data_IF_772045108687
#
_entry.id   IF_772045108687
#
_cell.length_a   1.000
_cell.length_b   1.000
_cell.length_c   1.000
_cell.angle_alpha   90.00
_cell.angle_beta   90.00
_cell.angle_gamma   90.00
#
_symmetry.space_group_name_H-M   'P 1'
#
loop_
_entity.id
_entity.type
_entity.pdbx_description
1 polymer ?
#
# COMPACT_ATOMS: atom_id res chain seq x y z
N UNK A 1 11.93 -6.50 5.60
CA UNK A 1 11.19 -6.36 4.45
C UNK A 1 12.08 -5.78 3.33
N UNK A 2 13.10 -4.92 3.44
CA UNK A 2 13.47 -4.37 2.52
C UNK A 2 14.78 -5.41 1.56
N UNK A 3 15.23 -6.32 2.64
CA UNK A 3 15.90 -7.81 1.66
C UNK A 3 15.34 -8.38 0.70
N UNK A 4 13.69 -9.03 0.94
CA UNK A 4 13.15 -10.01 0.44
C UNK A 4 12.76 -9.42 -0.90
N UNK A 5 12.35 -7.72 -0.85
CA UNK A 5 11.92 -6.91 -2.43
C UNK A 5 12.81 -6.83 -2.86
N UNK A 6 14.33 -6.75 -2.20
CA UNK A 6 15.90 -6.26 -2.92
C UNK A 6 16.16 -8.00 -3.79
N UNK A 7 15.93 -8.86 -3.14
CA UNK A 7 16.01 -10.09 -3.81
C UNK A 7 15.21 -10.68 -5.34
N UNK A 8 13.95 -9.81 -4.68
CA UNK A 8 12.84 -10.41 -6.09
C UNK A 8 13.10 -9.20 -7.03
N UNK A 9 13.57 -8.15 -7.00
CA UNK A 9 14.40 -7.32 -8.21
C UNK A 9 14.71 -8.34 -8.52
N UNK A 10 16.37 -8.49 -8.19
CA UNK A 10 16.75 -9.44 -8.71
C UNK A 10 16.77 -10.81 -9.47
N UNK A 11 16.03 -11.15 -8.25
CA UNK A 11 15.39 -12.12 -9.67
C UNK A 11 14.79 -12.38 -10.74
N UNK A 12 13.84 -11.59 -10.61
CA UNK A 12 12.88 -11.40 -11.55
C UNK A 12 12.68 -10.07 -12.29
N UNK A 13 13.31 -8.99 -12.12
CA UNK A 13 13.72 -7.98 -12.75
C UNK A 13 12.56 -6.47 -12.34
N UNK A 14 12.13 -5.57 -13.05
CA UNK A 14 12.36 -4.34 -12.38
C UNK A 14 10.91 -4.04 -12.35
N UNK A 15 9.91 -5.33 -12.95
CA UNK A 15 8.63 -5.05 -12.66
C UNK A 15 8.25 -6.62 -12.46
N UNK A 16 7.30 -6.73 -11.54
CA UNK A 16 6.95 -8.19 -10.47
C UNK A 16 5.63 -8.19 -10.36
N UNK A 17 5.06 -9.42 -11.45
CA UNK A 17 3.58 -9.77 -10.99
C UNK A 17 3.78 -11.01 -9.67
N UNK A 18 2.69 -10.16 -8.55
CA UNK A 18 2.59 -11.40 -7.70
C UNK A 18 1.23 -12.19 -7.50
N UNK A 19 0.65 -13.10 -7.79
CA UNK A 19 -0.50 -13.71 -7.53
C UNK A 19 -0.87 -14.01 -5.81
N UNK A 20 -1.29 -12.69 -5.31
CA UNK A 20 -1.12 -12.96 -3.80
C UNK A 20 -2.37 -14.68 -3.53
N UNK A 21 -4.18 -14.07 -4.20
CA UNK A 21 -4.67 -15.05 -3.95
C UNK A 21 -5.89 -14.56 -5.22
N UNK A 22 -6.74 -15.87 -5.11
CA UNK A 22 -7.27 -15.80 -6.63
C UNK A 22 -7.45 -14.47 -7.21
N UNK A 23 -8.22 -13.30 -6.84
CA UNK A 23 -8.83 -12.30 -7.39
C UNK A 23 -7.93 -11.25 -7.01
N UNK A 24 -6.68 -11.58 -6.22
CA UNK A 24 -5.99 -10.57 -6.02
C UNK A 24 -4.68 -10.72 -6.27
N UNK A 25 -4.07 -9.56 -7.47
CA UNK A 25 -2.49 -9.36 -7.77
C UNK A 25 -1.86 -8.00 -7.33
N UNK A 26 -0.54 -8.31 -7.00
CA UNK A 26 0.16 -6.87 -6.60
C UNK A 26 1.18 -6.88 -7.87
N UNK A 27 1.03 -5.63 -8.27
CA UNK A 27 2.61 -5.25 -9.13
C UNK A 27 3.50 -4.94 -8.41
N UNK A 28 4.94 -5.39 -8.61
CA UNK A 28 5.51 -4.88 -7.37
C UNK A 28 6.37 -3.88 -8.69
N UNK A 29 6.79 -3.06 -8.49
CA UNK A 29 7.42 -1.73 -9.44
C UNK A 29 8.70 -1.31 -8.49
N UNK A 30 10.08 -1.59 -9.55
CA UNK A 30 11.43 -1.15 -8.99
C UNK A 30 12.24 0.48 -9.45
N UNK A 31 11.86 0.70 -10.33
CA UNK A 31 12.12 1.42 -11.61
C UNK A 31 11.28 3.00 -10.60
N UNK A 32 12.12 4.07 -10.33
CA UNK A 32 11.54 4.76 -9.79
C UNK A 32 10.63 6.20 -11.45
N UNK A 33 11.27 5.74 -12.00
CA UNK A 33 10.27 6.39 -13.43
C UNK A 33 9.12 5.27 -13.48
N UNK A 34 8.60 4.21 -13.90
CA UNK A 34 7.66 3.38 -13.26
C UNK A 34 6.87 3.92 -12.70
N UNK A 35 7.45 3.91 -10.94
CA UNK A 35 6.91 3.75 -9.73
C UNK A 35 5.74 5.67 -10.34
N UNK A 36 6.50 6.68 -11.29
CA UNK A 36 5.90 8.04 -11.49
C UNK A 36 4.35 7.54 -12.15
N UNK A 37 5.05 6.95 -13.19
CA UNK A 37 3.54 6.43 -14.18
C UNK A 37 2.31 6.23 -13.54
N UNK A 38 2.78 5.10 -12.53
CA UNK A 38 1.72 4.58 -11.91
C UNK A 38 1.10 5.67 -11.29
N UNK A 39 1.55 6.52 -10.65
CA UNK A 39 1.62 7.28 -9.37
C UNK A 39 0.39 8.58 -10.60
N UNK A 40 1.26 8.84 -11.47
CA UNK A 40 0.00 9.83 -12.39
C UNK A 40 -1.27 9.32 -12.85
N UNK A 41 -1.19 7.91 -13.31
CA UNK A 41 -2.53 7.39 -13.27
C UNK A 41 -3.67 6.74 -12.48
N UNK A 42 -2.99 6.75 -11.29
CA UNK A 42 -3.54 6.43 -10.20
C UNK A 42 -4.86 8.14 -9.66
N UNK A 43 -4.37 8.60 -10.61
CA UNK A 43 -5.19 9.63 -10.12
C UNK A 43 -4.44 11.25 -8.84
N UNK A 44 -5.44 12.24 -8.79
CA UNK A 44 -5.13 12.87 -7.62
C UNK A 44 -4.77 12.45 -6.25
N UNK A 45 -5.76 11.44 -5.49
CA UNK A 45 -5.94 11.23 -4.57
C UNK A 45 -5.57 9.10 -4.54
N UNK A 46 -4.31 9.41 -4.30
CA UNK A 46 -3.87 7.50 -4.54
C UNK A 46 -4.33 6.36 -3.61
N UNK A 47 -4.79 5.41 -4.24
CA UNK A 47 -6.11 4.32 -3.60
C UNK A 47 -4.64 3.93 -2.19
N UNK A 48 -5.27 4.04 -0.83
CA UNK A 48 -4.14 3.27 0.52
C UNK A 48 -5.02 2.53 0.95
N UNK A 49 -4.87 0.93 0.17
CA UNK A 49 -5.39 -0.33 1.12
C UNK A 49 -5.40 -0.51 2.59
N UNK A 50 -3.92 -0.28 2.88
CA UNK A 50 -3.91 -0.58 4.05
C UNK A 50 -4.77 0.13 4.88
N UNK A 51 -4.96 1.53 4.65
CA UNK A 51 -5.68 2.54 5.80
C UNK A 51 -7.27 2.48 5.70
N UNK A 52 -8.10 1.46 4.98
CA UNK A 52 -8.78 1.03 4.99
C UNK A 52 -9.48 0.48 6.21
N UNK A 53 -8.14 -0.65 6.82
CA UNK A 53 -8.35 -1.58 8.25
C UNK A 53 -8.44 -0.24 9.05
N UNK A 54 -7.73 0.39 8.96
CA UNK A 54 -7.68 1.84 10.26
C UNK A 54 -8.84 2.74 10.17
N UNK A 55 -9.42 3.08 8.82
CA UNK A 55 -10.81 3.99 8.82
C UNK A 55 -11.80 3.05 9.44
N UNK A 56 -11.68 1.98 8.96
CA UNK A 56 -12.93 1.02 9.84
C UNK A 56 -13.13 1.46 10.98
N UNK A 57 -11.65 0.87 11.96
CA UNK A 57 -11.71 0.44 13.35
C UNK A 57 -11.65 1.90 13.90
N UNK A 58 -11.39 3.12 13.06
CA UNK A 58 -11.95 4.49 13.42
C UNK A 58 -13.42 4.60 13.88
N UNK A 59 -14.28 4.36 12.53
CA UNK A 59 -15.51 4.57 12.26
C UNK A 59 -16.13 3.25 13.50
N UNK A 60 -15.67 2.61 13.82
CA UNK A 60 -16.43 1.69 15.05
C UNK A 60 -16.11 1.95 16.43
N UNK A 61 -15.24 3.36 16.62
CA UNK A 61 -15.05 3.77 18.18
C UNK A 61 -14.75 5.09 17.94
N UNK A 62 -15.51 6.15 17.31
CA UNK A 62 -15.88 7.06 17.98
C UNK A 62 -15.51 7.88 19.00
N UNK A 63 -15.92 7.16 20.12
CA UNK A 63 -15.10 7.57 21.13
C UNK A 63 -13.98 7.73 21.91
N UNK A 64 -12.81 6.61 21.10
CA UNK A 64 -11.14 6.70 21.31
C UNK A 64 -10.57 7.35 20.33
N UNK A 65 -11.69 7.65 18.85
CA UNK A 65 -11.05 8.66 17.69
C UNK A 65 -11.94 9.93 17.24
N UNK A 66 -12.50 10.50 18.20
CA UNK A 66 -13.07 11.57 18.18
C UNK A 66 -12.27 13.06 17.96
N UNK A 67 -11.05 12.51 18.60
CA UNK A 67 -10.12 13.66 18.28
C UNK A 67 -8.80 14.05 17.36
N UNK A 68 -8.54 15.11 16.91
CA UNK A 68 -7.24 14.71 16.01
C UNK A 68 -5.98 13.79 16.09
N UNK A 69 -5.37 13.21 17.36
CA UNK A 69 -4.76 12.61 17.36
C UNK A 69 -4.57 11.77 18.46
N UNK A 70 -4.28 10.56 18.66
CA UNK A 70 -3.63 9.41 19.05
C UNK A 70 -3.91 9.04 20.52
N UNK A 71 -4.21 8.38 21.31
CA UNK A 71 -4.73 6.97 22.11
C UNK A 71 -4.74 8.20 23.41
N UNK A 72 -5.91 7.92 24.41
CA UNK A 72 -5.91 8.79 25.75
C UNK A 72 -4.31 8.06 25.88
N UNK A 73 -3.48 8.62 27.00
CA UNK A 73 -2.66 8.11 27.86
C UNK A 73 -3.42 7.64 28.95
#
# INVERSE_FOLDING_TARGET
>A
MHRTYAKMHEQYGPVVREKVHKDRTLLHVFDPRDMQIVYSNEGPKPTRISHRALAKYRQERPHLYSGPGLFPS
#
